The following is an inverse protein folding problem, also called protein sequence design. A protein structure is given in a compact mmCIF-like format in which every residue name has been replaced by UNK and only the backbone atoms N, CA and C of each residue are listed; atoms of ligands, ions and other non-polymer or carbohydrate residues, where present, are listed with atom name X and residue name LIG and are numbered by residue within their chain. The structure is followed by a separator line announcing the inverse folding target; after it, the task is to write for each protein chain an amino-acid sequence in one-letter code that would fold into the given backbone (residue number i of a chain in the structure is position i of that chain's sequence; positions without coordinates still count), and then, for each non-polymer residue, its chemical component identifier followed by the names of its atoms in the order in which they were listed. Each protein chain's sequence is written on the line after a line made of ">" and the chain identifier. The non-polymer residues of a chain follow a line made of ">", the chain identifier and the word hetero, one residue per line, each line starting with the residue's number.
data_IF_782762834506
#
_entry.id   IF_782762834506
#
_cell.length_a   1.000
_cell.length_b   1.000
_cell.length_c   1.000
_cell.angle_alpha   90.00
_cell.angle_beta   90.00
_cell.angle_gamma   90.00
#
_symmetry.space_group_name_H-M   'P 1'
#
loop_
_entity.id
_entity.type
_entity.pdbx_description
1 polymer ?
#
# COMPACT_ATOMS: atom_id res chain seq x y z
N UNK A 1 -18.34 -26.91 -0.95
CA UNK A 1 -17.81 -25.83 -0.20
C UNK A 1 -15.77 -26.27 -0.45
N UNK A 2 -15.49 -24.69 -1.62
CA UNK A 2 -13.95 -24.71 -1.74
C UNK A 2 -13.93 -23.48 -1.06
N UNK A 3 -13.05 -24.19 0.43
CA UNK A 3 -12.57 -23.41 1.47
C UNK A 3 -11.75 -22.56 0.81
N UNK A 4 -11.98 -21.15 1.42
CA UNK A 4 -11.27 -19.81 1.17
C UNK A 4 -10.39 -19.51 2.04
N UNK A 5 -8.93 -19.40 1.65
CA UNK A 5 -8.11 -19.45 2.55
C UNK A 5 -7.58 -17.91 3.05
N UNK A 6 -7.43 -17.45 4.09
CA UNK A 6 -7.56 -15.63 4.23
C UNK A 6 -5.94 -15.87 4.80
N UNK A 7 -5.49 -14.58 4.47
CA UNK A 7 -3.91 -14.15 5.57
C UNK A 7 -4.32 -13.85 7.27
N UNK A 8 -3.24 -13.90 7.76
CA UNK A 8 -3.11 -13.74 9.22
C UNK A 8 -1.90 -13.33 9.66
N UNK A 9 -1.73 -12.69 10.77
CA UNK A 9 -0.33 -12.25 11.59
C UNK A 9 -1.11 -12.68 13.38
N UNK A 10 -0.31 -13.33 13.75
CA UNK A 10 -0.19 -13.34 15.66
C UNK A 10 -0.37 -12.14 16.17
N UNK A 11 -0.93 -12.40 16.81
CA UNK A 11 -1.52 -10.97 17.66
C UNK A 11 -0.72 -10.54 18.89
N UNK A 12 0.09 -11.67 19.51
CA UNK A 12 1.00 -11.62 20.59
C UNK A 12 2.44 -10.93 20.17
N UNK A 13 2.93 -11.04 18.52
CA UNK A 13 3.43 -11.05 17.93
C UNK A 13 4.00 -10.34 16.77
N UNK A 14 3.15 -9.77 16.40
CA UNK A 14 2.55 -8.85 15.30
C UNK A 14 3.45 -7.47 15.59
N UNK A 15 3.91 -6.67 14.45
CA UNK A 15 4.34 -5.49 14.74
C UNK A 15 3.52 -4.45 14.37
N UNK A 16 3.85 -3.12 14.69
CA UNK A 16 3.14 -1.91 14.02
C UNK A 16 3.73 -1.50 12.19
N UNK A 17 3.18 -1.61 11.43
CA UNK A 17 3.65 -0.85 10.44
C UNK A 17 2.31 0.78 10.18
N UNK A 18 2.54 1.39 9.26
CA UNK A 18 2.07 2.47 8.36
C UNK A 18 2.13 1.56 7.10
N UNK A 19 0.99 2.19 6.27
CA UNK A 19 0.93 1.48 5.20
C UNK A 19 0.30 2.47 4.34
N UNK A 20 0.77 2.87 3.37
CA UNK A 20 0.85 3.69 2.39
C UNK A 20 -0.33 3.19 0.94
N UNK A 21 -1.46 3.72 1.24
CA UNK A 21 -2.03 2.77 -0.30
C UNK A 21 -2.33 3.95 -1.50
N UNK A 22 -1.62 3.82 -2.36
CA UNK A 22 -1.68 4.77 -3.32
C UNK A 22 -2.41 4.42 -4.80
N UNK A 23 -3.08 5.54 -5.32
CA UNK A 23 -3.65 5.05 -6.41
C UNK A 23 -3.63 6.73 -7.46
N UNK A 24 -4.33 6.60 -8.68
CA UNK A 24 -3.94 7.81 -9.70
C UNK A 24 -3.84 8.92 -9.01
N UNK A 25 -3.19 10.22 -9.24
CA UNK A 25 -2.50 11.00 -8.68
C UNK A 25 -3.78 11.89 -9.54
N UNK A 26 -4.31 11.70 -10.97
CA UNK A 26 -5.41 12.74 -11.43
C UNK A 26 -6.66 11.59 -11.56
N UNK A 27 -8.04 12.49 -11.31
CA UNK A 27 -9.91 11.48 -11.68
C UNK A 27 -9.47 11.89 -13.43
N UNK A 28 -8.59 12.42 -14.09
CA UNK A 28 -8.95 12.69 -15.59
C UNK A 28 -7.42 11.78 -16.29
N UNK A 29 -8.38 11.34 -17.13
CA UNK A 29 -6.86 10.83 -17.88
C UNK A 29 -6.15 11.28 -18.59
N UNK A 30 -6.26 12.82 -19.41
CA UNK A 30 -6.09 14.03 -19.78
C UNK A 30 -5.91 15.01 -18.93
N UNK A 31 -5.20 15.69 -17.37
CA UNK A 31 -5.26 16.41 -16.58
C UNK A 31 -4.47 17.31 -17.10
N UNK A 32 -3.89 17.40 -18.38
CA UNK A 32 -3.11 18.39 -18.64
C UNK A 32 -3.57 19.57 -20.46
N UNK A 33 -4.69 19.31 -20.32
CA UNK A 33 -5.52 19.82 -21.83
C UNK A 33 -5.65 21.10 -21.65
N UNK A 34 -5.69 21.27 -22.97
CA UNK A 34 -5.69 23.16 -22.71
C UNK A 34 -7.08 24.10 -22.44
N UNK A 35 -7.68 23.41 -22.12
CA UNK A 35 -9.47 24.00 -21.23
C UNK A 35 -9.67 23.76 -19.72
N UNK A 36 -8.22 23.48 -19.06
CA UNK A 36 -8.76 23.38 -17.84
C UNK A 36 -7.11 22.96 -16.86
N UNK A 37 -7.32 23.96 -15.69
CA UNK A 37 -5.91 23.58 -14.75
C UNK A 37 -6.07 22.05 -13.52
N UNK A 38 -4.62 21.08 -14.62
CA UNK A 38 -5.15 19.83 -14.16
C UNK A 38 -4.65 19.57 -12.14
N UNK A 39 -4.60 21.10 -11.52
CA UNK A 39 -4.69 21.25 -9.78
C UNK A 39 -6.29 20.73 -9.91
N UNK A 40 -7.24 21.16 -10.55
CA UNK A 40 -8.64 20.84 -9.99
C UNK A 40 -8.87 19.52 -10.47
N UNK A 41 -7.77 18.17 -11.62
CA UNK A 41 -7.67 17.32 -11.27
C UNK A 41 -7.20 16.31 -10.68
N UNK A 42 -6.72 16.62 -9.44
CA UNK A 42 -6.23 16.42 -8.48
C UNK A 42 -7.02 15.07 -7.83
N UNK A 43 -7.12 13.95 -7.32
CA UNK A 43 -7.44 12.86 -7.10
C UNK A 43 -7.26 13.03 -5.42
N UNK A 44 -8.48 13.74 -5.08
CA UNK A 44 -7.90 13.47 -3.40
C UNK A 44 -7.32 12.49 -2.20
N UNK A 45 -8.32 11.58 -3.51
CA UNK A 45 -7.69 9.83 -2.75
C UNK A 45 -6.69 8.76 -3.49
N UNK A 46 -6.04 9.47 -3.94
CA UNK A 46 -4.66 9.45 -4.52
C UNK A 46 -3.77 8.50 -3.63
N UNK A 47 -3.89 8.79 -2.13
CA UNK A 47 -2.92 8.27 -1.08
C UNK A 47 -4.07 8.12 -0.07
N UNK A 48 -4.04 6.87 0.72
CA UNK A 48 -4.76 6.71 1.86
C UNK A 48 -3.54 6.24 2.75
N UNK A 49 -3.38 6.80 3.77
CA UNK A 49 -2.39 6.71 5.11
C UNK A 49 -2.93 5.64 5.69
N UNK A 50 -2.81 4.27 6.32
CA UNK A 50 -3.10 3.51 7.26
C UNK A 50 -2.04 3.17 8.32
N UNK A 51 -2.73 3.60 9.67
CA UNK A 51 -1.37 3.79 10.45
C UNK A 51 -2.10 2.15 11.88
N UNK A 52 -0.89 1.71 12.11
CA UNK A 52 -1.32 0.31 13.03
C UNK A 52 -1.95 -0.90 12.32
N UNK A 53 -1.16 -0.79 11.27
CA UNK A 53 -1.48 -1.88 10.58
C UNK A 53 -0.42 -2.85 11.30
N UNK A 54 -0.98 -4.52 11.20
CA UNK A 54 -0.01 -5.34 11.93
C UNK A 54 0.53 -6.66 10.74
N UNK A 55 1.68 -6.41 11.06
CA UNK A 55 2.67 -7.20 9.78
C UNK A 55 3.80 -8.37 10.41
N UNK A 56 4.03 -9.54 10.17
CA UNK A 56 4.39 -10.48 10.61
C UNK A 56 6.18 -9.42 11.21
N UNK A 57 6.27 -10.48 12.51
CA UNK A 57 7.68 -10.64 12.94
C UNK A 57 8.72 -10.14 12.18
N UNK A 58 8.91 -11.12 11.18
CA UNK A 58 9.90 -11.11 10.12
C UNK A 58 10.52 -10.00 9.19
N UNK A 59 9.49 -8.77 9.36
CA UNK A 59 9.96 -8.32 8.68
C UNK A 59 10.46 -7.05 9.52
N UNK A 60 10.46 -6.75 11.02
CA UNK A 60 11.17 -6.53 11.92
C UNK A 60 12.60 -5.34 11.27
N UNK A 61 13.46 -5.73 10.33
CA UNK A 61 14.95 -5.34 10.49
C UNK A 61 14.46 -5.24 8.92
N UNK A 62 13.57 -5.35 8.32
CA UNK A 62 13.47 -4.97 6.56
C UNK A 62 14.38 -3.38 6.55
N UNK A 63 15.05 -3.32 5.39
CA UNK A 63 15.68 -2.17 5.28
C UNK A 63 15.27 -2.08 3.64
N UNK A 64 15.05 -0.63 3.32
CA UNK A 64 15.28 -0.41 1.97
C UNK A 64 16.11 -0.39 1.13
N UNK A 65 16.45 -0.70 0.19
CA UNK A 65 15.43 -1.00 -0.87
C UNK A 65 15.36 -2.54 -0.19
N UNK A 66 14.09 -2.96 -0.89
CA UNK A 66 13.02 -4.16 -0.32
C UNK A 66 11.46 -4.07 -0.59
N UNK A 67 11.25 -5.50 -1.22
CA UNK A 67 9.89 -5.37 -2.16
C UNK A 67 9.35 -7.07 -1.43
N UNK A 68 8.04 -6.62 -1.16
CA UNK A 68 7.54 -8.34 -0.22
C UNK A 68 5.84 -8.30 -1.48
N UNK A 69 5.18 -9.33 -1.25
CA UNK A 69 4.10 -9.64 -1.41
C UNK A 69 3.35 -9.58 -0.55
N UNK A 70 2.23 -8.78 0.11
CA UNK A 70 1.61 -9.03 1.06
C UNK A 70 0.25 -10.23 0.57
N UNK A 71 0.00 -11.39 1.51
CA UNK A 71 -0.65 -11.92 0.28
C UNK A 71 -2.38 -11.59 0.89
N UNK A 72 -2.66 -11.63 -0.74
CA UNK A 72 -3.92 -10.86 -0.90
C UNK A 72 -3.97 -9.98 -0.68
N UNK A 73 -3.13 -8.88 -0.88
CA UNK A 73 -3.09 -7.46 -0.64
C UNK A 73 -2.74 -6.76 -1.68
N UNK A 74 -1.74 -7.25 -1.48
CA UNK A 74 -0.75 -6.93 -3.06
C UNK A 74 0.76 -6.72 -2.98
N UNK A 75 1.46 -6.17 -4.08
CA UNK A 75 3.31 -5.83 -3.98
C UNK A 75 3.42 -4.75 -2.81
N UNK A 76 4.22 -4.27 -1.86
CA UNK A 76 4.57 -3.31 -1.24
C UNK A 76 6.39 -4.00 -1.15
N UNK A 77 6.75 -1.75 -1.05
CA UNK A 77 8.25 -1.91 -0.92
C UNK A 77 8.61 -1.16 0.75
N UNK A 78 9.43 -0.80 1.14
CA UNK A 78 9.58 -0.18 2.13
C UNK A 78 10.13 1.13 1.71
N UNK A 79 9.49 1.84 2.24
CA UNK A 79 9.51 3.21 2.01
C UNK A 79 11.50 3.67 2.40
N UNK A 80 12.13 4.53 1.19
CA UNK A 80 13.80 4.44 1.70
C UNK A 80 13.94 5.88 2.48
N UNK A 81 12.61 6.83 2.64
CA UNK A 81 12.81 7.71 3.64
C UNK A 81 12.66 7.91 5.05
N UNK A 82 11.27 7.45 4.49
CA UNK A 82 10.43 7.46 6.13
C UNK A 82 10.38 6.10 6.85
N UNK A 83 10.86 5.47 6.54
CA UNK A 83 11.21 3.88 6.60
C UNK A 83 12.53 3.64 8.20
N UNK A 84 12.63 3.64 9.27
CA UNK A 84 13.80 3.53 10.68
C UNK A 84 13.17 2.70 11.64
N UNK A 85 14.42 2.48 12.45
CA UNK A 85 14.53 1.15 13.03
C UNK A 85 12.68 1.28 14.27
N UNK A 86 12.19 0.60 14.29
CA UNK A 86 10.90 0.86 15.36
C UNK A 86 9.65 1.45 14.49
N UNK A 87 9.80 1.60 12.72
CA UNK A 87 8.59 2.62 12.54
C UNK A 87 8.86 1.96 10.76
N UNK A 88 7.99 1.21 10.60
CA UNK A 88 8.23 0.63 9.46
C UNK A 88 6.74 1.40 8.27
N UNK A 89 7.10 1.87 6.49
CA UNK A 89 6.45 2.30 6.34
C UNK A 89 6.68 1.79 4.85
N UNK A 90 5.14 1.34 4.61
CA UNK A 90 5.27 0.52 3.31
C UNK A 90 4.37 1.37 2.59
N UNK A 91 5.05 1.21 1.06
CA UNK A 91 3.96 2.02 0.39
C UNK A 91 3.62 0.72 -1.08
N UNK A 92 2.02 0.94 -1.32
CA UNK A 92 1.54 -0.37 -1.96
C UNK A 92 2.70 0.54 -3.66
N UNK A 93 3.11 -0.73 -3.90
CA UNK A 93 3.53 -0.73 -5.51
C UNK A 93 2.18 -0.87 -6.29
N UNK A 94 1.75 -1.80 -6.64
CA UNK A 94 0.58 -2.19 -7.27
C UNK A 94 -0.41 -3.39 -6.48
N UNK A 95 -1.62 -3.24 -6.86
CA UNK A 95 -2.87 -4.44 -6.05
C UNK A 95 -2.62 -5.32 -6.83
N UNK A 96 -3.05 -6.38 -6.05
CA UNK A 96 -2.95 -7.86 -6.80
C UNK A 96 -4.13 -7.55 -8.04
N UNK A 97 -4.07 -8.23 -9.19
CA UNK A 97 -5.72 -8.52 -10.33
C UNK A 97 -6.83 -8.75 -9.73
N UNK A 98 -7.89 -8.15 -9.42
CA UNK A 98 -8.72 -8.81 -8.98
C UNK A 98 -9.44 -9.55 -10.38
N UNK A 99 -9.98 -10.64 -10.33
CA UNK A 99 -10.53 -11.19 -11.17
C UNK A 99 -11.82 -11.18 -11.08
N UNK A 100 -12.50 -10.56 -9.82
CA UNK A 100 -14.08 -10.25 -9.99
C UNK A 100 -14.27 -9.73 -10.49
N UNK A 101 -14.93 -9.09 -11.50
CA UNK A 101 -15.62 -7.69 -12.08
C UNK A 101 -16.52 -7.39 -10.86
N UNK A 102 -16.11 -5.95 -11.01
CA UNK A 102 -16.81 -5.06 -9.47
C UNK A 102 -18.10 -4.93 -10.40
#
# INVERSE_FOLDING_TARGET
>A
MRGATIHWVDAATAIDAEVRLYDNLFTDADPDAADKNFLECLNPNSLEVLTGCKVEPSLADAAAPASFQFMRLGYFCLDSKDSKPGHLVFNRSVSLKDSFKK
#
